data_IF_272277870179
#
_entry.id   IF_272277870179
#
_cell.length_a   1.000
_cell.length_b   1.000
_cell.length_c   1.000
_cell.angle_alpha   90.00
_cell.angle_beta   90.00
_cell.angle_gamma   90.00
#
_symmetry.space_group_name_H-M   'P 1'
#
loop_
_entity.id
_entity.type
_entity.pdbx_description
1 polymer ?
#
# COMPACT_ATOMS: atom_id res chain seq x y z
N UNK A 1 21.15 1.31 15.05
CA UNK A 1 19.74 1.68 14.32
C UNK A 1 19.92 0.81 13.04
N UNK A 2 19.45 -0.54 12.95
CA UNK A 2 19.29 -1.38 11.42
C UNK A 2 18.46 -0.54 10.48
N UNK A 3 19.22 -0.38 9.67
CA UNK A 3 18.16 -0.09 8.78
C UNK A 3 17.45 -0.68 7.91
N UNK A 4 16.39 -1.35 8.13
CA UNK A 4 15.85 -2.15 7.35
C UNK A 4 15.17 -1.21 6.02
N UNK A 5 15.81 -1.77 5.07
CA UNK A 5 16.22 -2.09 3.41
C UNK A 5 14.28 -1.92 3.46
N UNK A 6 13.58 -0.88 3.33
CA UNK A 6 12.02 -1.24 2.92
C UNK A 6 12.61 -1.47 1.48
N UNK A 7 12.30 -2.81 1.41
CA UNK A 7 12.52 -3.34 0.08
C UNK A 7 11.82 -3.38 -0.59
N UNK A 8 10.84 -2.11 -0.89
CA UNK A 8 9.31 -2.17 -1.74
C UNK A 8 9.55 -1.88 -3.00
N UNK A 9 9.95 -2.67 -3.91
CA UNK A 9 9.81 -3.17 -4.90
C UNK A 9 8.76 -3.45 -5.41
N UNK A 10 7.95 -3.08 -5.48
CA UNK A 10 6.35 -3.71 -5.24
C UNK A 10 5.88 -3.11 -6.87
N UNK A 11 5.59 -3.57 -8.33
CA UNK A 11 5.19 -3.09 -9.24
C UNK A 11 4.00 -2.87 -9.26
N UNK A 12 3.43 -2.05 -10.11
CA UNK A 12 1.96 -2.32 -10.53
C UNK A 12 1.73 -3.43 -11.03
N UNK A 13 0.79 -3.70 -10.75
CA UNK A 13 -0.08 -5.50 -10.40
C UNK A 13 0.20 -6.15 -9.29
N UNK A 14 1.08 -5.79 -8.99
CA UNK A 14 1.37 -7.09 -7.71
C UNK A 14 0.80 -6.84 -6.62
N UNK A 15 0.32 -8.08 -5.67
CA UNK A 15 -0.94 -8.02 -4.62
C UNK A 15 0.79 -8.12 -3.58
N UNK A 16 0.02 -7.46 -2.62
CA UNK A 16 0.56 -7.15 -1.05
C UNK A 16 -0.28 -6.66 -0.08
N UNK A 17 0.32 -7.13 0.88
CA UNK A 17 -0.23 -6.88 2.52
C UNK A 17 -0.11 -5.54 3.16
N UNK A 18 -1.00 -4.82 3.66
CA UNK A 18 -0.97 -3.67 4.70
C UNK A 18 -0.26 -4.18 5.96
N UNK A 19 0.81 -3.73 6.00
CA UNK A 19 1.50 -4.40 7.36
C UNK A 19 0.97 -3.10 8.77
N UNK A 20 0.44 -1.81 8.08
CA UNK A 20 -0.54 -1.13 9.18
C UNK A 20 -1.79 -0.47 8.64
N UNK A 21 -2.25 -0.33 9.40
CA UNK A 21 -3.55 0.65 9.21
C UNK A 21 -3.25 1.83 8.02
N UNK A 22 -3.64 1.76 7.06
CA UNK A 22 -3.50 2.93 6.13
C UNK A 22 -4.92 3.83 5.98
N UNK A 23 -4.77 4.77 6.40
CA UNK A 23 -5.80 5.72 6.50
C UNK A 23 -5.37 7.10 5.45
N UNK A 24 -6.46 7.58 4.84
CA UNK A 24 -6.40 8.74 3.79
C UNK A 24 -7.64 8.96 3.91
N UNK A 25 -8.17 10.49 2.82
CA UNK A 25 -8.89 11.32 2.84
C UNK A 25 -10.02 10.37 1.96
N UNK A 26 -9.34 9.41 0.93
CA UNK A 26 -10.25 8.97 -0.06
C UNK A 26 -10.78 6.73 0.75
N UNK A 27 -10.10 7.17 1.89
CA UNK A 27 -10.58 5.76 2.55
C UNK A 27 -9.87 4.99 3.38
N UNK A 28 -10.06 3.96 4.05
CA UNK A 28 -9.03 3.41 5.27
C UNK A 28 -9.08 1.98 4.40
N UNK A 29 -7.75 1.13 4.69
CA UNK A 29 -7.31 -0.47 5.04
C UNK A 29 -7.11 -0.77 6.37
N UNK A 30 -7.57 -1.68 6.89
CA UNK A 30 -7.06 -2.32 8.34
C UNK A 30 -6.02 -2.87 8.01
N UNK A 31 -4.94 -2.99 9.18
CA UNK A 31 -3.58 -3.75 8.70
C UNK A 31 -3.98 -5.49 8.85
N UNK A 32 -3.27 -6.09 7.74
CA UNK A 32 -3.21 -7.31 7.19
C UNK A 32 -4.39 -7.48 5.71
N UNK A 33 -4.98 -6.35 5.18
CA UNK A 33 -5.88 -6.86 4.33
C UNK A 33 -4.87 -6.62 2.80
N UNK A 34 -6.11 -7.56 2.43
CA UNK A 34 -4.54 -7.60 0.97
C UNK A 34 -5.25 -6.71 -0.19
N UNK A 35 -4.45 -6.06 -0.86
CA UNK A 35 -4.26 -4.89 -1.75
C UNK A 35 -3.33 -5.61 -2.86
N UNK A 36 -3.96 -4.76 -4.50
CA UNK A 36 -3.20 -4.69 -4.89
C UNK A 36 -3.12 -3.47 -5.49
N UNK A 37 -0.86 -3.35 -6.16
CA UNK A 37 -0.86 -1.99 -5.86
C UNK A 37 -1.31 -1.51 -7.80
N UNK A 38 -2.32 -0.49 -7.89
CA UNK A 38 -2.33 -0.11 -8.86
C UNK A 38 -1.85 1.18 -9.96
N UNK A 39 -0.73 1.68 -8.76
CA UNK A 39 -0.13 2.99 -9.00
C UNK A 39 0.66 3.23 -8.37
N UNK A 40 1.71 3.83 -8.98
CA UNK A 40 2.67 4.33 -7.90
C UNK A 40 3.51 5.87 -8.12
N UNK A 41 2.62 6.70 -6.76
CA UNK A 41 3.30 8.38 -6.96
C UNK A 41 4.50 8.42 -6.38
N UNK A 42 5.20 9.54 -6.36
CA UNK A 42 6.17 10.32 -5.66
C UNK A 42 6.64 10.16 -4.11
N UNK A 43 5.18 9.97 -3.74
CA UNK A 43 4.91 9.54 -1.83
C UNK A 43 4.72 8.53 -1.71
N UNK A 44 4.29 7.58 -2.50
CA UNK A 44 3.58 6.25 -2.10
C UNK A 44 2.97 5.20 -3.13
N UNK A 45 2.08 4.45 -2.67
CA UNK A 45 1.12 3.26 -3.51
C UNK A 45 0.13 3.94 -3.85
N UNK A 46 -0.96 3.84 -4.74
CA UNK A 46 -2.62 3.83 -4.97
C UNK A 46 -2.47 2.27 -4.77
N UNK A 47 -3.63 2.09 -4.19
CA UNK A 47 -3.83 0.69 -3.72
C UNK A 47 -5.70 0.28 -3.94
N UNK A 48 -5.72 -0.98 -4.38
CA UNK A 48 -7.14 -1.27 -4.92
C UNK A 48 -7.16 -2.91 -3.73
N UNK A 49 -8.16 -2.77 -2.96
CA UNK A 49 -8.42 -4.37 -2.62
C UNK A 49 -9.68 -4.99 -3.42
N UNK A 50 -9.71 -6.44 -3.10
CA UNK A 50 -10.63 -7.42 -4.11
C UNK A 50 -11.72 -7.04 -4.30
N UNK A 51 -12.60 -5.80 -3.55
CA UNK A 51 -13.68 -5.52 -3.92
C UNK A 51 -14.51 -4.43 -4.49
N UNK A 52 -12.87 -3.78 -4.83
CA UNK A 52 -12.90 -2.56 -5.77
C UNK A 52 -12.57 -1.66 -5.04
N UNK A 53 -12.29 -0.93 -3.66
CA UNK A 53 -12.59 -0.20 -2.50
C UNK A 53 -10.86 0.40 -3.26
N UNK A 54 -10.68 1.74 -3.11
CA UNK A 54 -9.33 2.19 -3.78
C UNK A 54 -9.11 3.04 -2.60
N UNK A 55 -7.59 3.02 -2.11
CA UNK A 55 -6.89 4.29 -1.55
C UNK A 55 -5.71 4.96 -2.16
N UNK A 56 -5.74 5.68 -2.12
CA UNK A 56 -4.24 6.81 -3.12
C UNK A 56 -3.57 7.55 -2.26
N UNK A 57 -2.51 7.34 -2.69
CA UNK A 57 -1.35 8.31 -1.89
C UNK A 57 -0.33 7.22 -0.67
N UNK A 58 -1.03 5.92 -0.67
CA UNK A 58 -0.49 5.19 0.65
C UNK A 58 1.02 5.06 0.64
N UNK A 59 1.48 6.05 2.11
CA UNK A 59 2.90 5.75 1.94
C UNK A 59 3.85 4.96 1.85
N UNK A 60 5.12 4.79 1.23
CA UNK A 60 5.89 3.13 0.79
C UNK A 60 5.76 2.46 1.61
N UNK A 61 5.87 2.61 3.28
CA UNK A 61 5.74 1.65 4.45
C UNK A 61 4.46 1.20 4.79
N UNK A 62 3.51 1.27 4.21
CA UNK A 62 2.22 1.09 3.97
C UNK A 62 1.82 -0.52 4.09
N UNK A 63 2.53 -1.44 3.09
CA UNK A 63 2.61 -2.17 2.16
C UNK A 63 4.34 -3.10 2.63
N UNK A 64 3.66 -4.87 2.39
CA UNK A 64 4.83 -5.32 2.96
C UNK A 64 4.75 -6.28 2.16
#
# INVERSE_FOLDING_TARGET
MTYVKNKNGFEIGDWATTIKKVDSCAGYFEKGTKVKVIGKSYRGYDLEDEYGNRVIETGYDSIG
#
